data_IF_289516530206
#
_entry.id   IF_289516530206
#
_cell.length_a   1.000
_cell.length_b   1.000
_cell.length_c   1.000
_cell.angle_alpha   90.00
_cell.angle_beta   90.00
_cell.angle_gamma   90.00
#
_symmetry.space_group_name_H-M   'P 1'
#
loop_
_entity.id
_entity.type
_entity.pdbx_description
1 polymer ?
#
# COMPACT_ATOMS: atom_id res chain seq x y z
N UNK A 1 49.39 1.55 73.45
CA UNK A 1 48.13 1.98 74.38
C UNK A 1 47.24 3.06 72.78
N UNK A 2 46.19 2.71 72.52
CA UNK A 2 44.99 3.10 71.48
C UNK A 2 44.71 2.22 70.41
N UNK A 3 43.46 2.10 71.27
CA UNK A 3 41.86 1.77 70.33
C UNK A 3 42.33 2.64 69.17
N UNK A 4 41.57 2.72 68.08
CA UNK A 4 40.15 2.33 67.78
C UNK A 4 39.81 2.46 66.14
N UNK A 5 39.69 1.49 65.29
CA UNK A 5 38.12 1.88 64.96
C UNK A 5 37.31 1.18 63.72
N UNK A 6 36.86 0.45 63.60
CA UNK A 6 36.03 0.24 62.11
C UNK A 6 35.57 1.08 61.20
N UNK A 7 35.86 1.36 60.01
CA UNK A 7 34.66 2.33 59.53
C UNK A 7 33.75 1.37 58.63
N UNK A 8 32.37 2.35 58.81
CA UNK A 8 31.59 1.64 58.16
C UNK A 8 30.95 2.54 56.89
N UNK A 9 30.96 2.08 55.58
CA UNK A 9 30.98 2.40 54.25
C UNK A 9 29.79 3.47 54.80
N UNK A 10 29.78 4.58 53.98
CA UNK A 10 28.46 5.84 53.94
C UNK A 10 27.61 5.37 53.01
N UNK A 11 26.51 5.45 53.27
CA UNK A 11 25.16 4.97 52.41
C UNK A 11 24.81 5.79 50.91
N UNK A 12 26.23 6.78 50.45
CA UNK A 12 25.66 7.88 49.64
C UNK A 12 26.52 7.45 47.81
N UNK A 13 26.65 6.08 47.73
CA UNK A 13 27.78 5.77 46.28
C UNK A 13 26.96 4.69 45.69
N UNK A 14 25.82 4.67 46.19
CA UNK A 14 24.56 3.76 45.42
C UNK A 14 23.35 4.77 44.70
N UNK A 15 23.49 5.68 44.37
CA UNK A 15 23.30 6.75 43.34
C UNK A 15 23.45 7.08 42.36
N UNK A 16 24.43 6.81 41.68
CA UNK A 16 25.05 7.13 40.53
C UNK A 16 25.43 6.16 39.39
N UNK A 17 24.51 5.08 39.72
CA UNK A 17 24.44 3.97 38.62
C UNK A 17 23.44 3.97 37.79
N UNK A 18 22.04 4.87 38.14
CA UNK A 18 20.89 4.07 37.53
C UNK A 18 20.66 5.48 36.67
N UNK A 19 21.29 6.42 35.96
CA UNK A 19 20.88 7.14 35.05
C UNK A 19 21.45 7.61 34.22
N UNK A 20 22.23 6.55 33.68
CA UNK A 20 22.75 6.32 32.09
C UNK A 20 22.88 5.04 31.87
N UNK A 21 21.99 4.64 31.93
CA UNK A 21 21.20 3.08 31.06
C UNK A 21 19.68 3.40 29.79
N UNK A 22 19.07 4.36 30.39
CA UNK A 22 17.64 4.80 29.78
C UNK A 22 18.01 5.84 28.44
N UNK A 23 18.72 5.98 27.55
CA UNK A 23 18.90 6.85 26.62
C UNK A 23 19.97 6.27 25.37
N UNK A 24 19.79 4.61 25.43
CA UNK A 24 20.32 4.80 24.20
C UNK A 24 19.27 3.34 23.46
N UNK A 25 17.82 3.70 23.11
CA UNK A 25 17.12 3.23 22.51
C UNK A 25 15.76 3.98 21.56
N UNK A 26 16.24 5.10 21.41
CA UNK A 26 15.48 6.08 20.58
C UNK A 26 15.92 5.91 19.45
N UNK A 27 15.79 4.43 18.71
CA UNK A 27 15.68 4.31 17.27
C UNK A 27 15.13 5.51 17.21
N UNK A 28 15.61 6.66 16.18
CA UNK A 28 14.98 7.63 15.37
C UNK A 28 14.17 6.25 14.29
N UNK A 29 13.42 5.93 13.69
CA UNK A 29 13.13 5.58 12.59
C UNK A 29 12.69 7.17 11.82
N UNK A 30 13.87 7.23 11.28
CA UNK A 30 13.49 8.35 10.40
C UNK A 30 12.67 7.80 9.60
N UNK A 31 11.26 9.06 9.65
CA UNK A 31 10.23 8.49 8.68
C UNK A 31 10.83 8.57 6.84
N UNK A 32 10.98 7.56 6.66
CA UNK A 32 11.35 7.19 5.07
C UNK A 32 11.39 8.25 4.72
N UNK A 33 12.06 9.32 3.93
CA UNK A 33 12.27 10.55 3.37
C UNK A 33 11.54 10.70 2.28
N UNK A 34 10.34 11.82 2.17
CA UNK A 34 9.24 11.99 1.29
C UNK A 34 10.20 11.81 0.13
N UNK A 35 9.61 10.52 -0.92
CA UNK A 35 10.08 10.68 -2.14
C UNK A 35 8.93 11.70 -3.01
N UNK A 36 9.53 12.56 -3.42
CA UNK A 36 8.65 13.39 -3.92
C UNK A 36 9.68 13.20 -5.38
N UNK A 37 8.51 12.53 -6.23
CA UNK A 37 9.18 12.36 -8.00
C UNK A 37 8.72 13.68 -8.43
N UNK A 38 9.51 14.27 -9.86
CA UNK A 38 8.92 15.24 -10.98
C UNK A 38 9.66 14.55 -12.04
N UNK A 39 9.44 15.51 -13.07
CA UNK A 39 10.01 15.38 -14.78
C UNK A 39 10.80 15.85 -14.97
N UNK A 40 11.81 15.91 -15.80
CA UNK A 40 12.54 16.87 -15.84
C UNK A 40 12.87 16.24 -17.63
N UNK A 41 12.12 17.05 -18.80
CA UNK A 41 12.39 16.31 -20.22
C UNK A 41 11.72 14.95 -20.16
N UNK A 42 12.48 14.28 -20.23
CA UNK A 42 11.93 12.59 -20.57
C UNK A 42 12.46 11.43 -19.41
N UNK A 43 13.09 12.56 -18.34
CA UNK A 43 13.05 11.78 -16.99
C UNK A 43 12.63 12.00 -15.99
N UNK A 44 12.34 11.05 -15.11
CA UNK A 44 11.63 11.18 -13.99
C UNK A 44 12.82 11.20 -12.96
N UNK A 45 12.71 12.16 -11.61
CA UNK A 45 13.70 12.89 -11.10
C UNK A 45 13.02 13.01 -9.50
N UNK A 46 14.47 12.77 -8.74
CA UNK A 46 14.28 12.98 -7.45
C UNK A 46 14.34 14.72 -6.86
N UNK A 47 14.08 14.76 -5.79
CA UNK A 47 13.58 16.30 -5.24
C UNK A 47 15.85 17.12 -5.40
N UNK A 48 16.48 16.50 -5.47
CA UNK A 48 17.65 16.82 -5.63
C UNK A 48 18.46 17.08 -7.42
N UNK A 49 17.23 16.81 -8.05
CA UNK A 49 17.03 16.60 -9.43
C UNK A 49 18.00 15.14 -9.82
N UNK A 50 18.27 13.88 -9.30
CA UNK A 50 18.84 12.95 -9.75
C UNK A 50 18.15 12.32 -10.53
N UNK A 51 18.30 11.28 -11.49
CA UNK A 51 17.22 10.18 -12.46
C UNK A 51 17.23 9.12 -11.29
N UNK A 52 15.80 9.21 -11.20
CA UNK A 52 15.01 7.79 -10.58
C UNK A 52 14.92 6.68 -11.55
N UNK A 53 15.18 5.70 -11.44
CA UNK A 53 14.63 4.87 -12.35
C UNK A 53 13.53 3.61 -11.83
N UNK A 54 12.40 3.51 -12.02
CA UNK A 54 11.50 2.81 -11.49
C UNK A 54 11.48 1.39 -12.25
N UNK A 55 12.11 0.49 -11.00
CA UNK A 55 12.13 -0.70 -11.18
C UNK A 55 10.98 -1.57 -10.73
N UNK A 56 10.12 -1.63 -11.22
CA UNK A 56 8.69 -1.81 -10.56
C UNK A 56 8.02 -3.35 -10.60
N UNK A 57 7.39 -3.98 -9.93
CA UNK A 57 6.45 -5.22 -9.91
C UNK A 57 5.19 -4.61 -10.08
N UNK A 58 4.10 -5.68 -10.87
CA UNK A 58 2.74 -5.12 -10.89
C UNK A 58 1.93 -6.24 -9.25
N UNK A 59 1.21 -5.61 -8.15
CA UNK A 59 0.76 -6.25 -7.28
C UNK A 59 -1.06 -6.44 -7.49
N UNK A 60 -1.28 -7.61 -7.71
CA UNK A 60 -2.91 -7.43 -8.14
C UNK A 60 -3.43 -7.15 -6.96
N UNK A 61 -4.92 -6.62 -6.76
CA UNK A 61 -5.69 -6.06 -5.24
C UNK A 61 -6.49 -5.55 -6.44
N UNK A 62 -7.01 -5.51 -7.68
CA UNK A 62 -8.21 -5.29 -8.09
C UNK A 62 -9.12 -6.17 -8.71
N UNK A 63 -9.32 -7.81 -8.22
CA UNK A 63 -9.58 -8.67 -8.27
C UNK A 63 -11.02 -9.04 -7.30
N UNK A 64 -11.65 -9.89 -7.50
CA UNK A 64 -13.53 -9.66 -7.23
C UNK A 64 -13.05 -9.19 -5.64
N UNK A 65 -12.03 -10.27 -4.70
CA UNK A 65 -12.03 -10.14 -3.37
C UNK A 65 -11.82 -9.16 -2.61
N UNK A 66 -11.22 -8.00 -3.56
CA UNK A 66 -10.54 -6.59 -3.38
C UNK A 66 -9.15 -6.40 -2.45
N UNK A 67 -8.59 -7.68 -2.51
CA UNK A 67 -7.27 -7.63 -1.33
C UNK A 67 -6.27 -8.13 -2.35
N UNK A 68 -5.28 -7.52 -1.89
CA UNK A 68 -4.05 -7.60 -2.45
C UNK A 68 -3.42 -9.46 -2.64
N UNK A 69 -3.01 -9.94 -3.71
CA UNK A 69 -3.00 -11.32 -4.14
C UNK A 69 -2.16 -11.92 -2.61
N UNK A 70 -1.80 -13.25 -2.46
CA UNK A 70 -0.92 -13.81 -1.79
C UNK A 70 -1.09 -13.76 -0.39
N UNK A 71 -1.97 -12.84 0.34
CA UNK A 71 -1.82 -12.95 1.51
C UNK A 71 -2.88 -14.04 2.21
N UNK A 72 -2.89 -14.84 1.67
CA UNK A 72 -3.50 -15.99 1.98
C UNK A 72 -2.47 -17.44 2.26
N UNK A 73 -1.19 -16.72 1.97
CA UNK A 73 -0.22 -17.67 1.57
C UNK A 73 1.15 -16.86 2.65
N UNK A 74 1.40 -15.74 2.69
CA UNK A 74 2.36 -14.92 3.65
C UNK A 74 1.97 -14.02 3.82
N UNK A 75 2.86 -13.76 5.31
CA UNK A 75 2.82 -12.47 6.02
C UNK A 75 3.05 -10.94 4.93
N UNK A 76 1.88 -9.70 4.73
CA UNK A 76 2.29 -8.77 4.13
C UNK A 76 3.52 -8.70 3.39
N UNK A 77 4.47 -7.87 4.94
CA UNK A 77 5.57 -7.37 5.30
C UNK A 77 6.88 -8.71 4.80
N UNK A 78 6.01 -9.80 4.75
CA UNK A 78 7.53 -10.51 4.26
C UNK A 78 7.30 -10.60 2.61
N UNK A 79 6.22 -10.06 2.19
CA UNK A 79 5.90 -10.20 0.11
C UNK A 79 6.42 -8.69 0.15
N UNK A 80 6.65 -7.77 0.79
CA UNK A 80 7.05 -6.45 0.96
C UNK A 80 8.46 -6.25 0.86
N UNK A 81 8.91 -6.95 1.96
CA UNK A 81 10.51 -7.54 2.19
C UNK A 81 11.45 -8.35 0.87
N UNK A 82 10.61 -9.16 0.17
CA UNK A 82 10.82 -9.93 -0.75
C UNK A 82 11.30 -8.85 -1.92
N UNK A 83 10.40 -8.45 -2.50
CA UNK A 83 10.23 -7.24 -3.63
C UNK A 83 11.49 -6.45 -3.38
N UNK A 84 11.54 -5.61 -2.30
CA UNK A 84 12.87 -5.22 -2.20
C UNK A 84 14.17 -5.63 -2.26
N UNK A 85 14.45 -6.91 -1.59
CA UNK A 85 15.50 -7.96 -1.51
C UNK A 85 15.73 -8.59 -3.20
N UNK A 86 14.71 -8.48 -4.16
CA UNK A 86 14.83 -8.79 -5.48
C UNK A 86 15.46 -7.62 -6.13
N UNK A 87 15.92 -6.76 -5.79
CA UNK A 87 15.99 -5.32 -5.67
C UNK A 87 15.41 -4.77 -6.92
N UNK A 88 13.78 -4.69 -7.04
CA UNK A 88 12.82 -3.69 -6.87
C UNK A 88 12.19 -3.15 -6.49
N UNK A 89 12.22 -1.92 -6.60
CA UNK A 89 12.08 -0.41 -5.99
C UNK A 89 10.62 0.37 -5.75
N UNK A 90 9.55 -0.46 -6.26
CA UNK A 90 8.09 0.05 -5.79
C UNK A 90 7.45 -1.13 -7.22
N UNK A 91 6.21 -0.89 -6.50
CA UNK A 91 5.34 -1.83 -6.57
C UNK A 91 3.99 -0.91 -7.65
N UNK A 92 3.50 -0.91 -8.71
CA UNK A 92 2.10 -1.06 -9.37
C UNK A 92 1.05 -1.68 -8.69
N UNK A 93 0.26 -1.36 -7.88
CA UNK A 93 -0.60 -1.79 -6.68
C UNK A 93 -1.80 -1.24 -7.66
N UNK A 94 -2.88 -2.39 -8.49
CA UNK A 94 -3.74 -2.21 -8.79
C UNK A 94 -4.96 -1.79 -7.73
N UNK A 95 -5.82 -1.18 -8.46
CA UNK A 95 -7.27 -0.98 -7.21
C UNK A 95 -8.40 -0.77 -8.48
N UNK A 96 -9.83 -1.61 -8.07
CA UNK A 96 -11.02 -0.94 -8.90
C UNK A 96 -11.51 0.07 -8.37
N UNK A 97 -12.20 0.87 -9.53
CA UNK A 97 -12.97 2.06 -8.86
C UNK A 97 -14.08 2.16 -7.72
N UNK A 98 -14.77 0.95 -7.78
CA UNK A 98 -15.56 0.55 -6.79
C UNK A 98 -15.37 0.09 -5.62
N UNK A 99 -13.91 0.43 -5.57
CA UNK A 99 -13.83 -0.05 -3.98
C UNK A 99 -14.03 1.44 -2.98
N UNK A 100 -13.87 2.53 -3.90
CA UNK A 100 -14.09 3.75 -2.92
C UNK A 100 -15.41 4.66 -3.74
N UNK A 101 -15.91 4.08 -4.43
CA UNK A 101 -17.12 4.61 -5.12
C UNK A 101 -18.56 3.78 -4.91
N UNK A 102 -18.11 2.58 -4.51
CA UNK A 102 -19.94 1.47 -4.48
C UNK A 102 -20.14 1.43 -3.36
N UNK A 103 -21.04 1.51 -2.61
CA UNK A 103 -21.52 1.13 -1.15
C UNK A 103 -21.47 -0.35 -0.84
N UNK A 104 -22.06 -0.81 -1.90
CA UNK A 104 -22.10 -2.66 -2.07
C UNK A 104 -20.49 -3.16 -1.59
N UNK A 105 -19.81 -2.53 -2.04
CA UNK A 105 -17.96 -3.03 -1.84
C UNK A 105 -17.45 -2.17 -0.85
N UNK A 106 -17.41 -0.43 -0.44
CA UNK A 106 -16.62 0.45 0.52
C UNK A 106 -17.39 -0.35 1.98
N UNK A 107 -18.25 -0.76 2.07
CA UNK A 107 -18.90 -1.27 3.87
C UNK A 107 -18.40 -2.63 3.92
N UNK A 108 -17.61 -3.42 3.07
CA UNK A 108 -16.91 -5.08 3.60
C UNK A 108 -15.76 -4.66 3.87
N UNK A 109 -16.03 -5.79 4.98
CA UNK A 109 -14.25 -6.10 5.36
C UNK A 109 -13.75 -7.40 4.22
N UNK A 110 -12.86 -7.57 5.13
CA UNK A 110 -11.81 -8.48 4.58
C UNK A 110 -12.82 -9.78 4.29
N UNK A 111 -13.07 -10.07 5.57
CA UNK A 111 -13.60 -11.30 5.86
C UNK A 111 -15.28 -11.58 5.20
N UNK A 112 -16.05 -10.23 5.36
CA UNK A 112 -17.32 -10.09 4.30
C UNK A 112 -17.16 -10.72 3.03
N UNK A 113 -16.04 -10.02 2.19
CA UNK A 113 -16.30 -9.73 1.00
C UNK A 113 -15.40 -11.79 0.64
N UNK A 114 -14.84 -12.07 1.20
CA UNK A 114 -14.14 -13.59 0.88
C UNK A 114 -15.25 -14.55 1.34
N UNK A 115 -15.85 -14.26 2.26
CA UNK A 115 -17.13 -15.40 2.58
C UNK A 115 -18.28 -14.73 1.19
N UNK A 116 -18.48 -14.36 0.80
CA UNK A 116 -19.48 -13.78 0.00
C UNK A 116 -18.93 -14.68 -1.48
N UNK A 117 -17.64 -14.87 -1.34
CA UNK A 117 -17.59 -15.33 -2.72
C UNK A 117 -17.19 -16.71 -2.33
N UNK A 118 -17.62 -17.38 -0.92
CA UNK A 118 -16.89 -18.60 -0.43
C UNK A 118 -16.09 -18.96 -0.78
N UNK A 119 -14.41 -18.37 -0.51
CA UNK A 119 -13.14 -18.51 -0.44
C UNK A 119 -13.05 -18.86 0.99
N UNK A 120 -13.10 -19.67 1.49
CA UNK A 120 -12.93 -20.54 2.83
C UNK A 120 -11.56 -20.28 2.94
N UNK A 121 -11.08 -21.27 2.19
CA UNK A 121 -10.05 -21.79 2.42
C UNK A 121 -8.64 -20.53 2.38
N UNK A 122 -8.84 -19.43 1.62
CA UNK A 122 -8.42 -18.50 1.39
C UNK A 122 -8.02 -17.40 2.49
N UNK A 123 -10.06 -17.19 3.24
CA UNK A 123 -9.85 -16.63 4.71
C UNK A 123 -9.09 -16.99 5.59
N UNK A 124 -9.24 -18.65 5.54
CA UNK A 124 -8.45 -19.48 6.85
C UNK A 124 -7.18 -19.24 6.74
N UNK A 125 -6.56 -19.44 5.28
CA UNK A 125 -4.73 -18.76 5.06
C UNK A 125 -4.49 -17.27 5.33
N UNK A 126 -5.19 -16.15 5.13
CA UNK A 126 -5.07 -15.20 5.51
C UNK A 126 -5.42 -14.88 6.93
N UNK A 127 -6.34 -15.25 8.14
CA UNK A 127 -6.30 -15.62 9.36
C UNK A 127 -5.00 -15.78 9.90
N UNK A 128 -4.37 -17.13 9.26
CA UNK A 128 -3.12 -17.48 10.08
C UNK A 128 -2.12 -16.93 9.20
N UNK A 129 -2.19 -15.67 8.31
CA UNK A 129 -0.52 -14.84 7.99
C UNK A 129 -1.00 -13.60 8.32
N UNK A 130 -2.07 -13.04 7.85
CA UNK A 130 -2.26 -11.51 8.32
C UNK A 130 -3.44 -11.40 9.15
N UNK A 131 -4.20 -11.60 10.32
CA UNK A 131 -5.03 -12.05 11.58
C UNK A 131 -5.29 -10.04 11.67
N UNK A 132 -4.72 -9.60 11.12
CA UNK A 132 -5.08 -7.83 11.68
C UNK A 132 -5.80 -7.14 10.43
N UNK A 133 -5.63 -7.52 8.92
CA UNK A 133 -6.44 -7.41 8.06
C UNK A 133 -7.57 -7.95 7.98
N UNK A 134 -8.06 -8.81 8.64
CA UNK A 134 -9.28 -9.83 8.70
C UNK A 134 -10.77 -9.23 8.43
N UNK A 135 -10.53 -8.11 9.86
CA UNK A 135 -12.03 -7.75 10.29
C UNK A 135 -11.88 -5.93 9.52
N UNK A 136 -10.75 -5.51 8.73
CA UNK A 136 -10.71 -4.13 8.67
C UNK A 136 -11.58 -4.15 6.97
N UNK A 137 -12.17 -2.92 6.86
CA UNK A 137 -12.53 -2.68 5.78
C UNK A 137 -11.39 -2.73 4.34
N UNK A 138 -12.30 -3.18 2.86
CA UNK A 138 -11.28 -3.35 2.15
C UNK A 138 -10.79 -2.19 1.54
N UNK A 139 -10.80 -0.70 1.83
CA UNK A 139 -9.60 0.08 1.53
C UNK A 139 -8.50 0.35 2.70
N UNK A 140 -9.34 0.04 4.11
CA UNK A 140 -8.30 -0.07 4.88
C UNK A 140 -7.27 -1.06 4.88
N UNK A 141 -7.43 -2.22 4.03
CA UNK A 141 -6.42 -3.31 4.22
C UNK A 141 -5.57 -2.93 2.57
N UNK A 142 -6.36 -2.07 1.99
CA UNK A 142 -5.28 -2.06 0.98
C UNK A 142 -4.43 -1.10 1.25
N UNK A 143 -4.96 0.18 2.54
CA UNK A 143 -3.86 0.77 3.43
C UNK A 143 -2.78 0.14 3.75
N UNK A 144 -3.41 -1.06 4.49
CA UNK A 144 -2.40 -1.49 5.12
C UNK A 144 -1.35 -2.10 4.23
N UNK A 145 -1.77 -2.80 3.09
CA UNK A 145 -0.58 -2.91 2.35
C UNK A 145 0.08 -1.99 1.75
N UNK A 146 -0.06 -0.90 1.10
CA UNK A 146 0.42 0.28 0.98
C UNK A 146 1.46 1.12 2.31
N UNK A 147 1.12 0.94 3.32
CA UNK A 147 2.04 1.17 4.89
C UNK A 147 3.45 0.29 4.86
N UNK A 148 2.75 -1.30 4.48
CA UNK A 148 3.64 -1.99 4.53
C UNK A 148 4.84 -1.93 3.45
N UNK A 149 4.48 -1.59 2.29
CA UNK A 149 5.34 -1.58 1.06
C UNK A 149 6.25 -0.37 1.55
N UNK A 150 5.79 0.67 1.86
CA UNK A 150 6.65 2.01 2.46
C UNK A 150 7.82 1.51 4.01
N UNK A 151 7.36 0.98 4.76
CA UNK A 151 8.21 0.40 5.97
C UNK A 151 9.43 -0.69 5.13
N UNK A 152 9.15 -1.35 3.60
CA UNK A 152 10.11 -1.80 3.17
C UNK A 152 10.66 -1.05 2.34
N UNK A 153 11.13 0.44 2.18
CA UNK A 153 11.59 1.66 1.31
C UNK A 153 11.16 0.95 -0.09
N UNK A 154 9.68 0.57 -0.24
CA UNK A 154 9.03 0.58 -1.34
C UNK A 154 8.17 1.42 -2.50
N UNK A 155 8.55 1.97 -3.47
CA UNK A 155 7.55 2.96 -4.07
C UNK A 155 6.30 2.23 -4.12
N UNK A 156 5.13 3.50 -4.38
CA UNK A 156 3.93 2.55 -4.45
C UNK A 156 3.60 3.44 -6.00
N UNK A 157 2.89 2.89 -6.63
CA UNK A 157 2.40 3.68 -7.70
C UNK A 157 0.92 2.99 -8.14
N UNK A 158 0.14 3.87 -7.71
CA UNK A 158 -1.49 3.30 -7.75
C UNK A 158 -2.00 3.12 -8.49
N UNK A 159 -3.00 1.99 -8.88
CA UNK A 159 -2.99 2.18 -10.44
C UNK A 159 -4.32 1.82 -10.36
N UNK A 160 -5.56 2.41 -11.44
CA UNK A 160 -6.70 2.16 -11.28
C UNK A 160 -6.81 0.97 -12.63
N UNK A 161 -7.65 -0.07 -12.20
CA UNK A 161 -7.59 -1.21 -13.63
C UNK A 161 -8.28 -1.07 -13.83
N UNK A 162 -9.44 -1.49 -12.94
CA UNK A 162 -10.78 -1.46 -13.32
C UNK A 162 -11.95 -0.90 -12.77
N UNK A 163 -13.05 -0.63 -13.10
CA UNK A 163 -14.43 -0.21 -12.40
C UNK A 163 -14.90 -1.13 -11.66
N UNK A 164 -15.38 -2.40 -11.82
CA UNK A 164 -15.98 -3.18 -11.24
C UNK A 164 -14.67 -4.17 -10.93
N UNK A 165 -14.73 -4.64 -9.73
CA UNK A 165 -13.59 -6.09 -9.75
C UNK A 165 -13.91 -6.89 -10.09
N UNK A 166 -12.57 -7.82 -10.92
CA UNK A 166 -12.79 -8.84 -11.56
C UNK A 166 -11.30 -8.87 -12.51
N UNK A 167 -11.47 -9.92 -13.18
CA UNK A 167 -10.22 -10.36 -13.79
C UNK A 167 -10.83 -9.67 -15.37
N UNK A 168 -9.66 -9.11 -16.04
CA UNK A 168 -9.63 -8.20 -16.98
C UNK A 168 -8.33 -9.23 -18.01
N UNK A 169 -8.76 -8.74 -19.58
CA UNK A 169 -8.80 -7.10 -20.36
C UNK A 169 -9.31 -7.74 -21.65
N UNK A 170 -10.23 -8.29 -21.52
CA UNK A 170 -10.90 -8.67 -22.85
C UNK A 170 -11.76 -7.62 -23.28
N UNK A 171 -12.12 -7.48 -24.79
CA UNK A 171 -12.43 -6.11 -25.17
C UNK A 171 -14.06 -6.17 -25.37
N UNK A 172 -14.64 -6.86 -25.00
CA UNK A 172 -16.07 -6.99 -24.07
C UNK A 172 -16.07 -7.26 -22.50
N UNK A 173 -15.16 -7.32 -22.02
CA UNK A 173 -15.22 -6.73 -20.17
C UNK A 173 -16.01 -5.33 -19.50
N UNK A 174 -16.49 -4.85 -20.65
CA UNK A 174 -17.12 -3.55 -19.88
C UNK A 174 -16.44 -2.76 -19.10
N UNK A 175 -15.24 -2.66 -19.05
CA UNK A 175 -14.09 -1.54 -18.90
C UNK A 175 -13.18 -1.24 -19.17
N UNK A 176 -13.04 -1.52 -20.90
CA UNK A 176 -12.25 -0.87 -21.69
C UNK A 176 -11.85 0.71 -21.76
N UNK A 177 -13.01 1.42 -21.78
CA UNK A 177 -13.13 2.77 -22.63
C UNK A 177 -14.35 3.27 -21.98
N UNK A 178 -14.09 4.77 -22.19
CA UNK A 178 -15.28 5.89 -21.53
C UNK A 178 -17.00 5.70 -22.02
N UNK A 179 -17.50 5.28 -21.23
CA UNK A 179 -19.06 4.81 -21.67
C UNK A 179 -18.87 3.27 -22.13
N UNK A 180 -18.55 2.22 -21.50
CA UNK A 180 -18.11 0.99 -21.50
C UNK A 180 -19.34 1.10 -19.98
N UNK A 181 -20.15 -0.02 -20.07
CA UNK A 181 -20.85 -0.79 -18.78
C UNK A 181 -20.77 -0.59 -17.55
N UNK A 182 -19.49 -0.82 -17.77
CA UNK A 182 -18.74 -0.34 -16.29
C UNK A 182 -17.92 0.92 -15.88
N UNK A 183 -17.48 1.63 -17.14
CA UNK A 183 -16.75 2.73 -17.15
C UNK A 183 -17.57 4.06 -17.21
N UNK A 184 -18.15 4.54 -15.78
CA UNK A 184 -18.51 5.81 -16.37
C UNK A 184 -17.72 7.15 -16.23
N UNK A 185 -17.05 7.86 -16.99
CA UNK A 185 -16.13 8.78 -17.14
C UNK A 185 -16.54 10.09 -15.02
N UNK A 186 -17.63 10.42 -14.76
CA UNK A 186 -17.04 10.86 -13.64
C UNK A 186 -17.31 10.26 -12.33
N UNK A 187 -17.92 8.89 -12.26
CA UNK A 187 -17.67 8.13 -11.08
C UNK A 187 -16.17 7.35 -11.15
N UNK A 188 -15.44 7.50 -12.46
CA UNK A 188 -13.79 7.33 -12.74
C UNK A 188 -13.06 8.48 -11.62
N UNK A 189 -13.31 10.04 -12.32
CA UNK A 189 -13.04 11.16 -11.81
C UNK A 189 -13.32 11.01 -10.29
N UNK A 190 -14.26 10.35 -9.55
CA UNK A 190 -14.74 10.69 -7.89
C UNK A 190 -13.98 9.45 -7.54
N UNK A 191 -13.69 7.92 -7.93
CA UNK A 191 -12.45 7.43 -7.78
C UNK A 191 -11.24 8.01 -7.42
N UNK A 192 -10.54 8.37 -9.11
CA UNK A 192 -9.43 8.93 -8.70
C UNK A 192 -9.35 10.26 -7.37
N UNK A 193 -10.51 11.06 -7.48
CA UNK A 193 -10.01 12.27 -6.46
C UNK A 193 -9.73 11.47 -4.54
N UNK A 194 -10.87 10.33 -5.06
CA UNK A 194 -10.79 9.86 -3.74
C UNK A 194 -9.75 9.04 -3.22
N UNK A 195 -9.21 8.54 -4.12
CA UNK A 195 -7.41 7.81 -3.87
C UNK A 195 -6.47 8.66 -3.71
N UNK A 196 -6.33 9.77 -4.62
CA UNK A 196 -5.54 10.82 -4.28
C UNK A 196 -5.57 11.47 -3.29
N UNK A 197 -6.90 11.91 -2.60
CA UNK A 197 -6.86 12.84 -1.13
C UNK A 197 -6.43 11.82 0.01
N UNK A 198 -7.04 10.04 -0.05
CA UNK A 198 -6.36 9.63 0.62
C UNK A 198 -4.80 9.32 1.11
N UNK A 199 -4.03 9.56 -0.34
CA UNK A 199 -2.78 9.33 0.01
C UNK A 199 -2.04 10.19 -0.32
N UNK A 200 -2.70 11.58 -0.47
CA UNK A 200 -1.39 12.98 -0.29
C UNK A 200 -0.41 13.31 0.13
N UNK A 201 -0.66 12.41 1.56
CA UNK A 201 0.18 13.15 2.63
C UNK A 201 0.90 11.13 2.86
N UNK A 202 0.82 10.32 1.89
CA UNK A 202 1.90 9.12 1.91
C UNK A 202 2.84 8.97 1.33
N UNK A 203 4.49 9.19 1.73
CA UNK A 203 5.60 9.70 0.81
C UNK A 203 6.08 8.60 -0.12
N UNK A 204 5.45 7.65 0.13
CA UNK A 204 6.06 6.04 -0.42
C UNK A 204 5.10 6.14 -1.73
N UNK A 205 3.94 6.67 -1.48
CA UNK A 205 2.99 6.86 -3.10
C UNK A 205 3.50 8.10 -3.98
N UNK A 206 3.78 7.43 -5.25
CA UNK A 206 5.04 8.37 -5.91
C UNK A 206 4.03 8.50 -7.44
N UNK A 207 3.14 8.23 -7.52
CA UNK A 207 2.45 8.62 -8.26
C UNK A 207 0.94 7.49 -8.57
N UNK A 208 0.09 7.44 -9.71
CA UNK A 208 -1.24 7.22 -9.92
C UNK A 208 -1.33 6.92 -11.28
N UNK A 209 -1.31 5.96 -11.86
CA UNK A 209 -1.50 5.10 -13.27
C UNK A 209 -3.25 5.69 -13.10
N UNK A 210 -4.01 6.41 -14.35
CA UNK A 210 -5.12 6.76 -13.95
C UNK A 210 -6.19 5.56 -14.82
N UNK A 211 -5.60 4.92 -15.79
CA UNK A 211 -6.85 3.60 -16.29
C UNK A 211 -5.81 2.88 -17.06
N UNK A 212 -5.54 1.92 -16.95
CA UNK A 212 -5.13 0.49 -17.06
C UNK A 212 -5.60 0.04 -18.70
N UNK A 213 -4.88 -0.25 -19.70
CA UNK A 213 -5.33 -0.81 -20.90
C UNK A 213 -6.41 0.02 -21.62
N UNK A 214 -7.04 1.37 -21.85
CA UNK A 214 -8.09 1.49 -22.77
C UNK A 214 -8.01 0.42 -23.90
N UNK A 215 -9.41 -0.10 -24.05
CA UNK A 215 -9.47 -0.82 -25.32
C UNK A 215 -10.59 -1.00 -25.79
N UNK A 216 -11.13 -1.81 -26.21
CA UNK A 216 -12.23 -2.54 -26.72
C UNK A 216 -12.89 -1.68 -28.15
N UNK A 217 -14.18 -2.01 -28.79
CA UNK A 217 -14.28 -1.40 -29.89
C UNK A 217 -14.94 0.31 -30.11
N UNK A 218 -15.02 0.70 -28.67
CA UNK A 218 -14.88 2.18 -28.53
C UNK A 218 -13.54 3.26 -28.57
N UNK A 219 -12.72 2.30 -28.64
CA UNK A 219 -11.69 2.54 -28.87
C UNK A 219 -10.89 3.91 -30.23
N UNK A 220 -12.02 4.33 -31.15
CA UNK A 220 -12.13 5.04 -31.84
C UNK A 220 -11.51 6.29 -32.01
N UNK A 221 -11.33 7.03 -33.12
CA UNK A 221 -11.81 8.68 -33.45
C UNK A 221 -12.95 9.29 -33.20
N UNK A 222 -14.18 8.77 -33.24
CA UNK A 222 -15.14 9.51 -32.55
C UNK A 222 -15.66 9.67 -31.69
N UNK A 223 -15.04 8.23 -30.62
CA UNK A 223 -15.54 8.70 -29.06
C UNK A 223 -14.84 8.88 -28.18
N UNK A 224 -13.38 9.37 -28.46
CA UNK A 224 -12.13 9.87 -28.01
C UNK A 224 -12.77 11.22 -27.61
N UNK A 225 -13.44 11.85 -28.49
CA UNK A 225 -13.58 13.53 -28.47
C UNK A 225 -14.75 13.75 -27.46
N UNK A 226 -15.62 12.92 -27.64
CA UNK A 226 -17.16 12.91 -26.77
C UNK A 226 -16.94 12.93 -25.07
#
# INVERSE_FOLDING_TARGET
>A
MATTGRVRPSPLLAAWLALGFAWHCALHHAPAAAVTLSTASRWVVDEAGDRVKLACVNWPSHLEPMLAEGLGKRPVGAIAGDVATMGFNCVRLTWPTFLVTNASYSSLTVEQSFQRLNLTESLAGIRANNPAVVDLKLIDAFKAVVSSLGENNVMVILDNHVSKPGWCCDNADGNGFFGDGYFEPDVWVDGLTKMATMFAGVPHVVGMSLRNELRGPRQNSNDWYK
#
